data_IF_769400982764
#
_entry.id   IF_769400982764
#
_cell.length_a   1.000
_cell.length_b   1.000
_cell.length_c   1.000
_cell.angle_alpha   90.00
_cell.angle_beta   90.00
_cell.angle_gamma   90.00
#
_symmetry.space_group_name_H-M   'P 1'
#
loop_
_entity.id
_entity.type
_entity.pdbx_description
1 polymer ?
#
# COMPACT_ATOMS: atom_id res chain seq x y z
N UNK A 1 10.79 0.61 -14.33
CA UNK A 1 9.05 0.03 -13.92
C UNK A 1 9.26 -1.37 -12.83
N UNK A 2 8.98 -0.92 -11.84
CA UNK A 2 8.91 -2.36 -10.28
C UNK A 2 7.29 -2.43 -10.58
N UNK A 3 6.34 -1.86 -10.96
CA UNK A 3 5.08 -2.45 -11.19
C UNK A 3 4.35 -2.26 -12.54
N UNK A 4 4.58 -3.71 -12.99
CA UNK A 4 4.09 -3.35 -14.56
C UNK A 4 2.42 -4.56 -14.90
N UNK A 5 1.22 -4.49 -15.04
CA UNK A 5 0.48 -5.11 -14.85
C UNK A 5 -0.62 -4.69 -16.56
N UNK A 6 -0.93 -5.88 -16.88
CA UNK A 6 -1.56 -5.97 -17.94
C UNK A 6 -2.79 -6.97 -17.89
N UNK A 7 -3.68 -6.51 -18.01
CA UNK A 7 -5.40 -7.21 -18.26
C UNK A 7 -5.43 -8.25 -17.12
N UNK A 8 -5.18 -7.68 -15.66
CA UNK A 8 -4.78 -8.56 -14.69
C UNK A 8 -6.55 -8.69 -13.98
N UNK A 9 -6.55 -10.08 -14.20
CA UNK A 9 -8.17 -10.31 -13.74
C UNK A 9 -7.99 -11.27 -12.21
N UNK A 10 -8.62 -10.77 -11.35
CA UNK A 10 -9.32 -11.74 -9.97
C UNK A 10 -11.15 -11.98 -9.95
N UNK A 11 -10.96 -13.67 -10.26
CA UNK A 11 -12.86 -14.10 -9.80
C UNK A 11 -12.86 -14.78 -8.31
N UNK A 12 -13.72 -14.76 -7.42
CA UNK A 12 -14.03 -15.54 -6.68
C UNK A 12 -15.29 -16.09 -6.95
N UNK A 13 -15.75 -17.47 -7.40
CA UNK A 13 -16.79 -17.81 -7.88
C UNK A 13 -17.12 -16.95 -9.02
N UNK A 14 -18.44 -16.14 -8.87
CA UNK A 14 -18.72 -15.27 -9.63
C UNK A 14 -18.67 -13.80 -9.79
N UNK A 15 -18.02 -13.53 -8.57
CA UNK A 15 -17.66 -12.42 -8.48
C UNK A 15 -16.22 -12.13 -8.73
N UNK A 16 -16.08 -11.06 -9.95
CA UNK A 16 -15.18 -10.61 -10.50
C UNK A 16 -14.79 -9.07 -10.10
N UNK A 17 -13.85 -9.34 -8.75
CA UNK A 17 -13.30 -8.42 -8.14
C UNK A 17 -12.36 -7.31 -8.50
N UNK A 18 -11.42 -8.46 -9.57
CA UNK A 18 -10.72 -7.34 -10.43
C UNK A 18 -11.02 -7.47 -12.32
N UNK A 19 -10.33 -6.85 -12.71
CA UNK A 19 -11.74 -7.15 -14.27
C UNK A 19 -10.30 -6.48 -15.26
N UNK A 20 -9.55 -6.93 -15.83
CA UNK A 20 -8.61 -6.40 -16.78
C UNK A 20 -8.30 -4.96 -16.29
N UNK A 21 -7.33 -5.35 -15.19
CA UNK A 21 -6.77 -3.71 -14.75
C UNK A 21 -5.39 -4.05 -15.82
N UNK A 22 -4.69 -2.64 -15.94
CA UNK A 22 -3.58 -2.55 -16.32
C UNK A 22 -3.44 -1.27 -16.06
N UNK A 23 -1.90 -1.11 -15.73
CA UNK A 23 -1.08 -0.53 -14.71
C UNK A 23 0.27 -0.18 -14.29
N UNK A 24 0.81 0.66 -14.56
CA UNK A 24 2.15 0.35 -14.18
C UNK A 24 2.50 1.69 -13.35
N UNK A 25 3.78 1.47 -12.46
CA UNK A 25 4.11 2.38 -11.25
C UNK A 25 5.60 1.92 -11.18
N UNK A 26 6.47 2.72 -11.18
CA UNK A 26 7.75 3.68 -11.06
C UNK A 26 8.04 4.23 -9.63
N UNK A 27 9.39 3.79 -9.43
CA UNK A 27 9.56 5.01 -7.87
C UNK A 27 8.78 6.41 -7.55
N UNK A 28 8.87 6.55 -6.70
CA UNK A 28 7.64 7.43 -5.94
C UNK A 28 6.30 7.16 -5.57
N UNK A 29 5.22 7.69 -4.69
CA UNK A 29 4.36 7.14 -3.97
C UNK A 29 3.28 7.40 -5.35
N UNK A 30 2.56 6.18 -5.48
CA UNK A 30 1.32 5.91 -6.12
C UNK A 30 0.39 5.76 -5.20
N UNK A 31 -0.89 6.18 -5.19
CA UNK A 31 -2.17 6.56 -4.92
C UNK A 31 -3.26 5.61 -5.55
N UNK A 32 -4.05 4.12 -4.85
CA UNK A 32 -4.74 3.56 -5.10
C UNK A 32 -5.91 3.77 -4.37
N UNK A 33 -6.69 4.75 -5.18
CA UNK A 33 -7.73 5.76 -4.62
C UNK A 33 -9.37 5.02 -5.32
N UNK A 34 -10.33 5.06 -4.37
CA UNK A 34 -11.71 4.53 -4.79
C UNK A 34 -12.76 3.72 -3.53
N UNK A 35 -13.64 3.81 -3.98
CA UNK A 35 -14.73 3.46 -3.16
C UNK A 35 -14.28 2.12 -2.26
N UNK A 36 -15.06 1.75 -1.13
CA UNK A 36 -14.96 0.32 -0.46
C UNK A 36 -15.76 -0.55 -1.61
N UNK A 37 -15.04 -1.76 -1.83
CA UNK A 37 -15.26 -2.72 -2.85
C UNK A 37 -15.20 -2.62 -3.79
N UNK A 38 -14.50 -1.43 -4.47
CA UNK A 38 -13.47 -1.15 -5.44
C UNK A 38 -13.01 -2.28 -5.98
N UNK A 39 -11.99 -3.02 -5.23
CA UNK A 39 -11.31 -4.08 -5.71
C UNK A 39 -10.04 -3.86 -5.15
N UNK A 40 -9.44 -2.84 -4.63
CA UNK A 40 -8.17 -2.17 -4.05
C UNK A 40 -7.30 -3.16 -3.21
N UNK A 41 -7.93 -3.44 -2.16
CA UNK A 41 -6.91 -4.96 -1.29
C UNK A 41 -6.99 -6.36 -1.61
N UNK A 42 -8.01 -6.28 -3.47
CA UNK A 42 -7.74 -7.57 -4.16
C UNK A 42 -6.43 -7.47 -4.89
N UNK A 43 -6.42 -5.53 -5.59
CA UNK A 43 -5.31 -5.55 -6.61
C UNK A 43 -4.06 -5.52 -5.63
N UNK A 44 -4.00 -5.19 -4.21
CA UNK A 44 -2.82 -4.98 -3.83
C UNK A 44 -2.76 -6.48 -3.24
N UNK A 45 -3.40 -7.63 -2.85
CA UNK A 45 -2.73 -8.78 -2.65
C UNK A 45 -2.48 -9.68 -3.88
N UNK A 46 -2.69 -9.36 -4.65
CA UNK A 46 -2.19 -9.87 -6.24
C UNK A 46 -0.46 -9.53 -6.42
N UNK A 47 -0.51 -8.08 -5.66
CA UNK A 47 0.85 -7.48 -5.97
C UNK A 47 2.20 -7.80 -5.20
N UNK A 48 1.21 -8.45 -3.86
CA UNK A 48 1.85 -8.46 -2.82
C UNK A 48 2.36 -10.38 -2.97
N UNK A 49 1.77 -11.05 -3.80
CA UNK A 49 2.26 -12.10 -3.93
C UNK A 49 1.10 -13.32 -2.86
N UNK A 50 -0.11 -12.84 -2.39
CA UNK A 50 -0.67 -13.13 -1.44
C UNK A 50 -1.68 -14.21 -2.02
N UNK A 51 -2.22 -13.64 -3.43
CA UNK A 51 -3.13 -14.40 -4.18
C UNK A 51 -2.52 -14.33 -5.43
N UNK A 52 -2.37 -15.26 -6.40
CA UNK A 52 -2.11 -15.50 -7.88
C UNK A 52 -3.59 -14.81 -8.83
N UNK A 53 -3.20 -14.17 -9.99
CA UNK A 53 -4.23 -13.26 -10.44
C UNK A 53 -5.15 -15.39 -11.28
N UNK A 54 -6.41 -14.69 -11.69
CA UNK A 54 -6.96 -15.56 -12.48
C UNK A 54 -6.42 -15.50 -14.27
N UNK A 55 -5.94 -14.52 -14.62
CA UNK A 55 -5.80 -14.20 -15.75
C UNK A 55 -5.13 -13.32 -16.04
N UNK A 56 -4.18 -12.59 -16.66
CA UNK A 56 -3.46 -11.44 -17.22
C UNK A 56 -2.03 -11.54 -16.74
N UNK A 57 -1.54 -10.48 -16.50
CA UNK A 57 -0.18 -10.59 -16.46
C UNK A 57 0.50 -10.00 -15.43
N UNK A 58 1.13 -10.21 -14.60
CA UNK A 58 2.31 -9.34 -13.30
C UNK A 58 3.43 -9.33 -13.43
N UNK A 59 4.28 -7.93 -13.69
CA UNK A 59 5.52 -8.30 -13.02
C UNK A 59 5.93 -7.15 -12.13
N UNK A 60 6.75 -7.71 -11.25
CA UNK A 60 6.83 -6.99 -9.82
C UNK A 60 8.46 -7.06 -10.09
N UNK A 61 9.62 -5.82 -9.91
CA UNK A 61 10.66 -5.73 -9.41
C UNK A 61 11.34 -6.57 -10.93
N UNK A 62 10.95 -6.37 -12.53
CA UNK A 62 11.19 -7.36 -13.37
C UNK A 62 11.14 -8.38 -13.31
N UNK A 63 10.15 -9.14 -12.63
CA UNK A 63 10.07 -10.31 -12.43
C UNK A 63 8.59 -10.99 -12.64
N UNK A 64 8.43 -11.91 -13.22
CA UNK A 64 6.82 -12.23 -12.94
C UNK A 64 7.10 -13.78 -11.85
N UNK A 65 5.97 -13.16 -10.79
CA UNK A 65 5.97 -14.12 -9.52
C UNK A 65 5.17 -15.23 -9.77
N UNK A 66 4.46 -15.38 -10.26
CA UNK A 66 3.92 -16.81 -10.92
C UNK A 66 4.60 -18.14 -10.78
N UNK A 67 5.74 -18.56 -10.73
CA UNK A 67 6.58 -18.84 -10.42
C UNK A 67 7.50 -19.07 -9.24
N UNK A 68 8.32 -20.35 -8.59
CA UNK A 68 8.75 -19.88 -7.13
C UNK A 68 9.97 -19.16 -6.99
N UNK A 69 11.35 -19.38 -7.66
CA UNK A 69 12.31 -18.69 -7.86
C UNK A 69 11.94 -17.42 -7.82
N UNK A 70 11.26 -16.88 -8.78
CA UNK A 70 11.31 -15.22 -8.98
C UNK A 70 10.54 -14.77 -7.70
N UNK A 71 9.26 -15.35 -7.61
CA UNK A 71 8.29 -14.98 -6.45
C UNK A 71 8.89 -14.85 -4.89
N UNK A 72 9.75 -15.42 -4.57
CA UNK A 72 10.75 -15.56 -3.43
C UNK A 72 11.60 -14.21 -3.37
N UNK A 73 12.57 -14.40 -4.46
CA UNK A 73 13.19 -12.86 -5.19
C UNK A 73 12.25 -11.54 -4.75
N UNK A 74 11.03 -11.38 -5.08
CA UNK A 74 10.17 -10.31 -5.30
C UNK A 74 9.90 -10.38 -3.76
N UNK A 75 9.48 -10.91 -2.73
CA UNK A 75 8.81 -11.25 -1.57
C UNK A 75 10.34 -10.90 -0.45
N UNK A 76 11.44 -10.95 -0.88
CA UNK A 76 12.54 -10.53 -0.26
C UNK A 76 13.11 -9.11 -0.03
N UNK A 77 11.97 -8.26 -1.42
CA UNK A 77 12.74 -7.23 -1.52
C UNK A 77 11.27 -6.09 -1.47
N UNK A 78 10.37 -7.06 -1.32
CA UNK A 78 8.67 -6.16 -1.16
C UNK A 78 8.57 -6.33 0.58
N UNK A 79 7.79 -4.94 0.33
CA UNK A 79 6.79 -4.90 1.85
C UNK A 79 5.62 -4.15 1.82
N UNK A 80 4.73 -5.37 2.78
CA UNK A 80 3.54 -5.30 2.61
C UNK A 80 2.91 -5.04 3.72
N UNK A 81 2.06 -3.84 3.91
CA UNK A 81 1.22 -3.90 5.02
C UNK A 81 -0.17 -4.39 4.57
N UNK A 82 -1.32 -5.34 5.34
CA UNK A 82 -2.10 -5.55 5.26
C UNK A 82 -3.17 -4.85 5.84
N UNK A 83 -4.96 -4.46 5.41
CA UNK A 83 -5.85 -3.93 5.91
C UNK A 83 -5.95 -4.63 7.00
N UNK A 84 -6.18 -5.84 7.47
CA UNK A 84 -6.04 -6.22 8.67
C UNK A 84 -4.39 -7.10 8.81
N UNK A 85 -4.04 -6.36 10.12
CA UNK A 85 -2.56 -6.90 10.70
C UNK A 85 -3.09 -7.97 11.47
N UNK A 86 -2.49 -9.41 10.79
CA UNK A 86 -2.22 -10.37 11.75
C UNK A 86 -1.11 -10.16 12.72
N UNK A 87 -1.42 -10.59 14.19
CA UNK A 87 -0.28 -10.74 15.22
C UNK A 87 -0.05 -11.23 16.26
N UNK A 88 0.64 -11.54 16.69
CA UNK A 88 1.06 -12.29 17.84
C UNK A 88 0.88 -11.65 18.66
N UNK A 89 -0.02 -12.06 19.55
CA UNK A 89 -0.44 -11.18 20.93
C UNK A 89 1.08 -11.16 21.93
N UNK A 90 1.65 -12.27 21.93
CA UNK A 90 2.14 -12.61 23.14
C UNK A 90 4.00 -11.64 22.43
N UNK A 91 4.21 -11.29 21.50
CA UNK A 91 5.45 -10.69 20.85
C UNK A 91 5.82 -9.26 21.44
N UNK A 92 6.66 -8.91 21.45
CA UNK A 92 6.60 -7.04 21.54
C UNK A 92 7.43 -6.69 20.25
N UNK A 93 6.98 -5.12 20.34
CA UNK A 93 7.28 -5.25 18.74
C UNK A 93 8.57 -5.03 18.44
N UNK A 94 9.80 -5.27 19.22
CA UNK A 94 11.13 -5.53 18.40
C UNK A 94 10.89 -6.77 18.14
N UNK A 95 10.12 -7.69 18.63
CA UNK A 95 10.09 -9.49 18.17
C UNK A 95 8.96 -9.67 16.82
N UNK A 96 8.26 -8.71 16.92
CA UNK A 96 7.70 -9.09 15.91
C UNK A 96 7.91 -7.92 14.60
N UNK A 97 8.89 -7.31 14.57
CA UNK A 97 9.46 -6.31 13.37
C UNK A 97 10.97 -7.36 12.90
N UNK A 98 11.33 -8.06 14.01
CA UNK A 98 12.57 -8.92 13.62
C UNK A 98 11.99 -10.47 12.78
N UNK A 99 10.64 -10.60 13.54
CA UNK A 99 10.00 -11.98 12.94
C UNK A 99 9.65 -11.99 11.17
N UNK A 100 9.50 -10.54 10.88
CA UNK A 100 9.16 -10.02 9.67
C UNK A 100 10.84 -9.80 8.81
N UNK A 101 12.16 -9.31 9.48
CA UNK A 101 13.18 -9.40 9.17
C UNK A 101 13.91 -10.69 8.31
N UNK A 102 13.79 -11.58 9.19
CA UNK A 102 13.99 -12.99 9.14
C UNK A 102 13.30 -13.65 8.04
N UNK A 103 11.86 -13.59 8.27
CA UNK A 103 11.19 -13.80 6.58
C UNK A 103 11.37 -12.91 5.57
N UNK A 104 12.24 -12.29 5.43
CA UNK A 104 12.59 -11.40 4.09
C UNK A 104 14.26 -12.19 4.00
N UNK A 105 14.47 -12.82 4.89
CA UNK A 105 15.62 -13.60 4.56
C UNK A 105 17.11 -12.55 4.73
N UNK A 106 17.13 -11.56 5.96
CA UNK A 106 17.67 -10.63 6.04
C UNK A 106 19.19 -10.94 7.06
N UNK A 107 20.38 -10.93 6.45
CA UNK A 107 21.66 -11.34 6.81
C UNK A 107 21.26 -11.03 9.04
N UNK A 108 21.64 -12.31 9.22
CA UNK A 108 21.50 -12.24 11.01
C UNK A 108 21.85 -10.84 11.36
N UNK A 109 22.99 -10.27 10.94
CA UNK A 109 24.36 -9.67 11.87
C UNK A 109 23.70 -8.34 11.28
N UNK A 110 22.62 -7.79 10.40
CA UNK A 110 21.85 -6.64 10.42
C UNK A 110 20.77 -6.61 10.63
N UNK A 111 19.92 -7.69 11.42
CA UNK A 111 18.70 -7.68 11.52
C UNK A 111 18.52 -6.25 12.98
N UNK A 112 19.24 -6.55 13.83
CA UNK A 112 18.91 -5.75 15.37
C UNK A 112 19.24 -4.29 14.70
N UNK A 113 20.05 -4.01 14.03
CA UNK A 113 19.73 -2.73 13.60
C UNK A 113 18.84 -2.04 12.91
N UNK A 114 18.59 -3.12 11.37
CA UNK A 114 17.74 -2.76 10.76
C UNK A 114 15.84 -2.88 12.13
N UNK A 115 15.43 -3.63 12.53
CA UNK A 115 14.76 -3.52 13.56
C UNK A 115 14.78 -2.26 13.95
N UNK A 116 15.80 -1.99 14.90
CA UNK A 116 15.48 -0.55 15.74
C UNK A 116 15.41 0.63 14.59
N UNK A 117 15.95 0.79 13.58
CA UNK A 117 15.96 1.99 12.67
C UNK A 117 14.09 1.68 12.18
N UNK A 118 13.18 0.61 12.28
CA UNK A 118 12.30 0.56 11.27
C UNK A 118 11.23 1.21 12.41
N UNK A 119 11.60 0.26 14.16
CA UNK A 119 10.84 1.26 14.75
C UNK A 119 10.82 2.15 15.09
N UNK A 120 11.96 3.24 15.01
CA UNK A 120 12.27 4.57 15.47
C UNK A 120 11.93 5.41 14.08
N UNK A 121 11.99 4.87 12.80
CA UNK A 121 10.75 5.66 11.52
C UNK A 121 9.42 5.81 11.87
N UNK A 122 8.56 4.77 13.00
CA UNK A 122 7.53 4.83 13.23
C UNK A 122 7.36 5.33 14.48
N UNK A 123 8.40 6.09 15.03
CA UNK A 123 7.80 6.70 16.64
C UNK A 123 7.57 6.04 17.74
N UNK A 124 7.83 5.03 17.41
CA UNK A 124 7.96 3.41 18.26
C UNK A 124 9.34 3.02 19.43
N UNK A 125 10.27 3.65 19.12
CA UNK A 125 11.33 3.59 20.26
C UNK A 125 11.15 2.95 21.64
N UNK A 126 10.16 4.19 22.15
CA UNK A 126 9.71 4.20 23.84
C UNK A 126 8.78 2.55 23.80
N UNK A 127 8.59 2.07 23.27
CA UNK A 127 7.69 0.73 23.43
C UNK A 127 8.09 -0.32 22.61
N UNK A 128 9.52 -0.32 22.28
CA UNK A 128 10.10 -1.26 21.26
C UNK A 128 9.74 -2.72 22.22
N UNK A 129 10.23 -2.78 23.55
CA UNK A 129 9.71 -3.70 24.42
C UNK A 129 7.95 -4.05 24.72
N UNK A 130 7.01 -3.55 24.59
CA UNK A 130 6.13 -3.18 24.79
C UNK A 130 5.50 -4.72 23.85
N UNK A 131 4.83 -5.04 24.61
CA UNK A 131 3.46 -6.14 23.97
C UNK A 131 2.40 -5.96 23.00
N UNK A 132 2.79 -6.88 21.90
CA UNK A 132 1.39 -5.81 20.61
C UNK A 132 0.10 -6.04 21.63
N UNK A 133 -0.31 -7.13 22.49
CA UNK A 133 -1.94 -7.08 23.00
C UNK A 133 -1.92 -5.37 23.98
N UNK A 134 -0.83 -5.14 24.41
CA UNK A 134 -0.94 -3.66 25.09
C UNK A 134 -1.27 -2.32 24.62
N UNK A 135 -0.86 -2.60 22.87
CA UNK A 135 -1.01 -0.99 22.11
C UNK A 135 -2.10 -0.87 22.02
N UNK A 136 -2.43 0.22 21.59
CA UNK A 136 -3.52 0.82 21.18
C UNK A 136 -3.66 0.26 19.37
N UNK A 137 -4.81 0.81 18.68
CA UNK A 137 -4.80 0.54 17.27
C UNK A 137 -4.13 1.18 16.51
N UNK A 138 -3.90 2.54 16.87
CA UNK A 138 -3.02 3.26 15.84
C UNK A 138 -1.24 2.85 16.26
N UNK A 139 -1.07 2.48 17.44
CA UNK A 139 0.23 1.72 17.81
C UNK A 139 0.38 0.41 16.86
N UNK A 140 -0.47 -0.30 17.02
CA UNK A 140 -0.95 -1.48 16.51
C UNK A 140 -0.17 -1.26 14.61
N UNK A 141 -1.10 -0.36 14.04
CA UNK A 141 -0.92 0.04 12.84
C UNK A 141 0.40 0.31 12.23
N UNK A 142 1.14 1.34 12.95
CA UNK A 142 2.38 1.76 13.09
C UNK A 142 3.25 0.31 13.14
N UNK A 143 3.03 -0.39 14.44
CA UNK A 143 4.33 -1.57 14.09
C UNK A 143 4.14 -2.68 12.88
N UNK A 144 2.49 -2.59 12.00
CA UNK A 144 2.65 -3.15 11.03
C UNK A 144 3.20 -1.96 10.12
N UNK A 145 3.78 -0.82 9.48
CA UNK A 145 4.62 -0.16 8.80
C UNK A 145 5.88 -0.52 9.53
N UNK A 146 6.25 -0.33 10.60
CA UNK A 146 7.45 -0.59 10.81
C UNK A 146 8.01 -1.89 9.82
N UNK A 147 7.27 -3.03 10.25
CA UNK A 147 7.55 -4.82 9.57
C UNK A 147 7.50 -4.23 8.15
N UNK A 148 6.61 -3.68 7.93
CA UNK A 148 6.75 -3.49 5.86
C UNK A 148 8.06 -3.01 5.31
N UNK A 149 8.64 -1.81 6.50
CA UNK A 149 9.69 -1.38 6.07
C UNK A 149 10.96 -1.92 6.44
N UNK A 150 11.21 -2.59 7.21
CA UNK A 150 12.42 -3.11 8.07
C UNK A 150 13.05 -3.88 6.85
N UNK A 151 13.22 -4.41 5.97
CA UNK A 151 13.90 -4.81 4.94
C UNK A 151 14.40 -3.77 3.75
N UNK A 152 13.89 -2.33 4.13
CA UNK A 152 14.32 -1.60 3.36
C UNK A 152 13.86 -1.96 1.80
N UNK A 153 12.59 -1.62 1.59
CA UNK A 153 12.08 -2.62 0.17
C UNK A 153 12.27 -1.47 -0.75
N UNK A 154 12.32 -2.13 -2.19
CA UNK A 154 12.38 -1.74 -3.13
C UNK A 154 10.73 -1.53 -3.85
N UNK A 155 9.55 -1.96 -3.53
CA UNK A 155 8.46 -2.28 -3.68
C UNK A 155 7.67 -2.60 -2.41
N UNK A 156 7.51 -1.18 -2.14
CA UNK A 156 6.18 -0.90 -0.71
C UNK A 156 4.32 -0.73 -0.86
N UNK A 157 3.87 -2.14 -0.27
CA UNK A 157 2.50 -2.09 -0.78
C UNK A 157 1.79 -2.04 0.88
N UNK A 158 1.08 -1.06 0.91
CA UNK A 158 -0.02 -0.64 2.03
C UNK A 158 -1.26 -0.29 1.89
N UNK A 159 -2.32 -1.34 2.42
CA UNK A 159 -3.51 -1.32 2.44
C UNK A 159 -3.85 -0.32 3.45
N UNK A 160 -4.53 1.01 3.21
CA UNK A 160 -5.28 1.29 4.13
C UNK A 160 -4.03 1.95 5.13
N UNK A 161 -3.66 2.23 5.07
CA UNK A 161 -2.07 2.58 6.52
C UNK A 161 -2.92 3.93 7.09
N UNK A 162 -3.38 4.83 7.22
CA UNK A 162 -3.86 5.91 8.16
C UNK A 162 -5.09 5.59 8.75
N UNK A 163 -5.93 4.19 8.24
CA UNK A 163 -6.92 3.82 9.24
C UNK A 163 -6.66 3.64 10.78
N UNK A 164 -7.10 4.18 11.47
CA UNK A 164 -6.87 4.06 13.09
C UNK A 164 -5.66 5.27 13.87
N UNK A 165 -5.51 6.31 12.49
CA UNK A 165 -4.00 7.45 12.87
C UNK A 165 -5.02 8.90 12.91
N UNK A 166 -4.27 9.11 14.42
CA UNK A 166 -4.95 10.39 14.95
C UNK A 166 -4.27 11.52 13.57
N UNK A 167 -4.70 13.00 13.73
CA UNK A 167 -3.94 13.46 12.68
C UNK A 167 -2.81 13.88 12.46
N UNK A 168 -2.27 14.18 13.91
CA UNK A 168 -0.51 14.46 13.89
C UNK A 168 0.13 12.76 13.33
N UNK A 169 -0.19 11.61 13.36
CA UNK A 169 0.25 10.47 13.12
C UNK A 169 -0.02 10.75 11.37
N UNK A 170 -0.84 10.95 10.98
CA UNK A 170 -1.07 11.04 9.50
C UNK A 170 -0.24 12.05 8.80
N UNK A 171 0.02 13.38 9.57
CA UNK A 171 0.97 14.07 8.93
C UNK A 171 2.29 13.54 8.89
N UNK A 172 2.80 12.89 9.96
CA UNK A 172 4.16 12.11 10.05
C UNK A 172 4.41 10.85 9.34
N UNK A 173 3.01 10.26 8.86
CA UNK A 173 3.23 9.41 8.01
C UNK A 173 3.31 9.23 6.60
N UNK A 174 2.77 10.90 5.99
CA UNK A 174 3.03 10.97 5.15
C UNK A 174 4.07 11.62 4.59
N UNK A 175 5.21 12.12 5.61
CA UNK A 175 6.43 12.26 5.49
C UNK A 175 7.27 11.38 5.54
N UNK A 176 7.06 10.42 6.32
CA UNK A 176 7.59 8.58 5.98
C UNK A 176 7.08 8.54 4.28
N UNK A 177 6.18 8.49 3.86
CA UNK A 177 5.88 8.48 2.55
C UNK A 177 6.57 9.00 1.59
N UNK A 178 6.68 10.11 1.79
CA UNK A 178 7.42 11.04 0.64
C UNK A 178 9.15 10.39 0.59
N UNK A 179 9.48 10.23 1.90
CA UNK A 179 11.08 9.60 2.16
C UNK A 179 11.55 7.91 1.25
N UNK A 180 10.19 7.33 1.97
CA UNK A 180 10.52 6.09 1.43
C UNK A 180 10.35 5.80 -0.04
N UNK A 181 9.24 6.91 -0.80
CA UNK A 181 9.15 6.92 -2.41
C UNK A 181 10.54 7.70 -2.99
N UNK A 182 11.36 8.44 -2.22
CA UNK A 182 12.57 8.66 -3.11
C UNK A 182 13.38 7.55 -3.64
N UNK A 183 13.09 6.57 -2.92
CA UNK A 183 13.97 5.16 -2.68
C UNK A 183 13.18 3.86 -3.52
N UNK A 184 11.87 3.60 -3.38
CA UNK A 184 11.34 2.70 -3.43
C UNK A 184 9.99 3.07 -4.48
N UNK A 185 9.11 2.25 -5.39
CA UNK A 185 7.79 2.08 -5.77
C UNK A 185 6.82 1.90 -4.14
N UNK A 186 6.16 3.11 -3.82
CA UNK A 186 5.36 2.63 -2.77
C UNK A 186 4.00 3.13 -3.54
N UNK A 187 2.76 2.06 -3.34
CA UNK A 187 1.85 2.05 -3.42
C UNK A 187 1.02 1.86 -1.97
N UNK A 188 0.05 3.11 -2.16
CA UNK A 188 -1.27 3.05 -1.07
C UNK A 188 -2.08 2.80 -1.22
N UNK A 189 -3.35 2.43 -0.95
CA UNK A 189 -4.86 2.13 -0.95
C UNK A 189 -5.02 3.02 -0.06
N UNK A 190 -6.29 3.66 -0.56
CA UNK A 190 -7.18 4.18 0.70
C UNK A 190 -8.26 5.01 -0.06
N UNK A 191 -9.42 5.17 0.49
CA UNK A 191 -10.43 6.11 0.44
C UNK A 191 -10.61 6.93 0.42
N UNK A 192 -9.50 8.19 1.50
CA UNK A 192 -8.88 9.30 1.57
C UNK A 192 -8.30 10.13 0.56
N UNK A 193 -9.08 10.75 0.09
CA UNK A 193 -8.81 11.62 -1.06
C UNK A 193 -7.35 12.86 -0.91
N UNK A 194 -7.42 13.33 0.53
CA UNK A 194 -6.62 14.21 1.31
C UNK A 194 -5.44 13.27 0.86
N UNK A 195 -5.23 12.34 1.60
CA UNK A 195 -4.27 11.20 1.90
C UNK A 195 -3.78 11.53 0.47
N UNK A 196 -4.05 11.27 -0.53
CA UNK A 196 -3.48 11.12 -1.85
C UNK A 196 -3.02 12.74 -2.26
N UNK A 197 -4.25 13.62 -2.56
CA UNK A 197 -3.41 14.50 -2.73
C UNK A 197 -2.13 15.57 -1.72
N UNK A 198 -1.74 15.02 -0.67
CA UNK A 198 -0.70 15.57 0.25
C UNK A 198 0.38 14.48 0.26
N UNK A 199 0.67 13.48 -0.57
CA UNK A 199 1.28 12.34 -0.35
C UNK A 199 2.16 11.58 -1.35
N UNK A 200 1.19 11.79 -2.57
CA UNK A 200 1.22 10.53 -4.13
C UNK A 200 1.84 11.48 -5.39
N UNK A 201 2.60 11.10 -5.77
CA UNK A 201 2.90 11.50 -6.94
C UNK A 201 2.06 11.56 -8.28
N UNK A 202 1.26 10.02 -7.86
CA UNK A 202 0.52 9.71 -9.52
C UNK A 202 -0.65 8.77 -8.14
N UNK A 203 -1.79 8.60 -8.89
CA UNK A 203 -3.10 8.41 -8.74
C UNK A 203 -3.72 7.39 -9.62
N UNK A 204 -4.10 5.91 -9.28
CA UNK A 204 -5.13 5.48 -10.26
C UNK A 204 -6.20 5.78 -9.50
N UNK A 205 -7.56 5.85 -10.02
CA UNK A 205 -8.93 5.83 -9.58
C UNK A 205 -9.49 4.48 -9.75
N UNK A 206 -10.05 3.18 -9.18
CA UNK A 206 -10.34 2.29 -8.90
C UNK A 206 -12.33 2.14 -8.58
N UNK A 207 -12.84 1.58 -9.61
CA UNK A 207 -14.16 1.66 -9.94
C UNK A 207 -14.43 0.20 -9.94
N UNK A 208 -15.36 -0.51 -9.64
CA UNK A 208 -15.61 -1.68 -9.43
C UNK A 208 -14.67 -2.77 -10.18
N UNK A 209 -14.04 -2.87 -9.44
CA UNK A 209 -12.66 -3.86 -10.30
C UNK A 209 -12.13 -3.21 -11.50
N UNK A 210 -12.10 -2.17 -11.93
CA UNK A 210 -11.26 -1.35 -13.24
C UNK A 210 -10.67 -0.04 -12.58
N UNK A 211 -9.62 0.06 -13.33
CA UNK A 211 -9.39 1.49 -13.19
C UNK A 211 -9.86 2.71 -14.33
N UNK A 212 -10.92 3.64 -13.37
CA UNK A 212 -11.16 4.73 -14.72
C UNK A 212 -10.78 5.61 -14.60
N UNK A 213 -9.17 6.01 -14.19
CA UNK A 213 -8.49 7.32 -14.18
C UNK A 213 -7.27 6.29 -13.25
N UNK A 214 -6.08 6.98 -14.38
CA UNK A 214 -4.70 7.15 -13.76
C UNK A 214 -3.87 8.53 -14.08
N UNK A 215 -3.45 9.55 -13.66
CA UNK A 215 -2.85 10.16 -13.64
C UNK A 215 -2.06 11.32 -12.06
N UNK A 216 -2.07 12.00 -12.36
CA UNK A 216 -1.13 13.19 -11.73
C UNK A 216 -2.46 13.83 -10.22
N UNK A 217 -2.34 14.11 -8.95
CA UNK A 217 -3.39 14.05 -8.44
C UNK A 217 -4.02 15.99 -8.81
N UNK A 218 -2.91 16.35 -9.47
CA UNK A 218 -3.59 17.66 -10.40
C UNK A 218 -4.50 17.40 -11.15
N UNK A 219 -4.15 16.60 -12.49
CA UNK A 219 -4.90 15.92 -13.31
C UNK A 219 -6.10 16.00 -12.67
N UNK A 220 -6.15 14.75 -11.59
CA UNK A 220 -7.90 14.47 -10.99
C UNK A 220 -8.47 15.80 -10.69
N UNK A 221 -7.87 16.53 -10.07
CA UNK A 221 -8.37 17.71 -9.41
C UNK A 221 -9.09 18.46 -10.74
N UNK A 222 -8.37 18.90 -11.79
CA UNK A 222 -8.58 19.16 -13.45
C UNK A 222 -9.90 18.62 -13.75
N UNK A 223 -10.36 17.12 -13.70
CA UNK A 223 -12.22 17.23 -13.45
C UNK A 223 -12.88 17.33 -13.07
N UNK A 224 -12.65 18.00 -11.92
CA UNK A 224 -13.71 18.68 -11.07
C UNK A 224 -14.67 19.90 -12.13
N UNK A 225 -15.98 19.62 -11.54
CA UNK A 225 -16.62 21.07 -12.30
C UNK A 225 -16.80 21.75 -11.36
N UNK A 226 -17.21 23.22 -11.25
CA UNK A 226 -17.69 23.79 -10.40
C UNK A 226 -18.70 23.39 -9.49
N UNK A 227 -19.65 22.72 -10.03
CA UNK A 227 -21.21 22.61 -9.31
C UNK A 227 -20.61 20.60 -8.70
N UNK A 228 -19.50 20.14 -9.23
CA UNK A 228 -19.07 18.95 -8.57
C UNK A 228 -19.52 18.67 -6.94
N UNK A 229 -19.79 17.59 -6.71
CA UNK A 229 -20.38 17.23 -5.06
C UNK A 229 -18.66 17.10 -4.64
N UNK A 230 -18.41 17.68 -3.63
CA UNK A 230 -17.40 17.71 -2.36
C UNK A 230 -16.72 18.77 -2.37
N UNK A 231 -16.45 19.42 -0.86
CA UNK A 231 -15.63 20.39 -0.41
C UNK A 231 -14.23 20.80 -1.01
N UNK A 232 -13.71 19.43 -1.07
CA UNK A 232 -12.04 20.52 -2.02
C UNK A 232 -12.23 20.27 -3.40
N UNK A 233 -11.33 20.94 -4.36
CA UNK A 233 -11.14 20.57 -5.40
C UNK A 233 -10.89 18.99 -5.51
N UNK A 234 -10.01 18.56 -5.40
CA UNK A 234 -9.85 16.93 -5.37
C UNK A 234 -11.12 16.48 -5.01
N UNK A 235 -11.17 16.52 -4.18
CA UNK A 235 -12.98 15.29 -4.18
C UNK A 235 -13.74 15.76 -5.26
N UNK A 236 -14.34 16.98 -5.62
CA UNK A 236 -15.00 17.62 -6.76
C UNK A 236 -14.47 16.14 -7.93
N UNK A 237 -13.38 16.72 -8.13
CA UNK A 237 -12.71 15.35 -9.08
C UNK A 237 -12.41 14.34 -9.12
N UNK A 238 -12.35 13.61 -7.82
CA UNK A 238 -12.39 12.04 -7.66
C UNK A 238 -14.38 12.08 -7.81
N UNK A 239 -15.32 12.54 -7.13
CA UNK A 239 -16.65 12.02 -7.40
C UNK A 239 -17.55 12.61 -9.30
N UNK A 240 -16.59 13.27 -9.71
CA UNK A 240 -17.46 13.69 -11.35
C UNK A 240 -16.52 12.38 -12.21
N UNK A 241 -15.09 11.73 -11.66
CA UNK A 241 -14.74 10.44 -12.50
C UNK A 241 -15.67 9.73 -12.22
N UNK A 242 -16.12 9.43 -10.86
CA UNK A 242 -16.83 8.18 -10.83
C UNK A 242 -18.31 8.44 -11.39
N UNK A 243 -18.45 9.16 -11.55
CA UNK A 243 -19.99 9.76 -11.72
C UNK A 243 -19.73 9.18 -13.60
N UNK A 244 -19.06 9.48 -14.23
CA UNK A 244 -18.81 9.23 -15.58
C UNK A 244 -18.23 7.87 -15.76
N UNK A 245 -17.82 7.29 -14.79
CA UNK A 245 -17.66 5.91 -15.22
C UNK A 245 -18.61 4.84 -15.09
N UNK A 246 -20.14 5.41 -14.44
CA UNK A 246 -21.10 4.57 -13.89
C UNK A 246 -22.18 5.14 -14.77
N UNK A 247 -22.05 6.35 -15.82
CA UNK A 247 -22.89 6.71 -16.50
C UNK A 247 -22.69 5.80 -18.10
#
# INVERSE_FOLDING_TARGET
>A
MNVEISDLTRRFGRHQAVAGVSLQAGPGVFGLLGPNGAGKTTLLRMMATVIPPTTGHLRLLGRDPGAYGPRREVRRRLGYLPQNLGYYPGFTVAEFVEYFALLKEMPAARVPAAVATAVERVDLSGKARAKLRTLSGGMLRRVGIAQAIVNEPELLLLDEPTAGLDPEQRVHFRTLLRELGQRATVVVSTHLVEDVGAACSQVALMDQGKIVFVGTPGELTARGTEHGTGDAPLERGYTAVLAAARA
#
